data_IF_836298107974
#
_entry.id   IF_836298107974
#
_cell.length_a   1.000
_cell.length_b   1.000
_cell.length_c   1.000
_cell.angle_alpha   90.00
_cell.angle_beta   90.00
_cell.angle_gamma   90.00
#
_symmetry.space_group_name_H-M   'P 1'
#
loop_
_entity.id
_entity.type
_entity.pdbx_description
1 polymer ?
#
# COMPACT_ATOMS: atom_id res chain seq x y z
N UNK A 1 1.71 -5.91 -35.30
CA UNK A 1 2.70 -5.87 -33.80
C UNK A 1 1.85 -5.30 -32.48
N UNK A 2 0.91 -4.20 -33.34
CA UNK A 2 0.28 -3.41 -31.96
C UNK A 2 -0.94 -4.47 -31.37
N UNK A 3 -1.09 -5.36 -31.67
CA UNK A 3 -2.03 -6.41 -31.08
C UNK A 3 -1.22 -7.09 -30.00
N UNK A 4 -0.06 -7.67 -30.36
CA UNK A 4 0.72 -8.56 -29.23
C UNK A 4 1.69 -7.20 -28.22
N UNK A 5 1.86 -5.73 -28.40
CA UNK A 5 2.25 -4.85 -27.81
C UNK A 5 0.76 -4.76 -26.69
N UNK A 6 -0.64 -4.19 -27.05
CA UNK A 6 -1.98 -4.27 -26.10
C UNK A 6 -2.03 -5.48 -25.20
N UNK A 7 -1.69 -6.46 -25.70
CA UNK A 7 -1.72 -7.90 -25.03
C UNK A 7 -0.66 -8.25 -23.64
N UNK A 8 0.58 -7.62 -24.12
CA UNK A 8 1.59 -7.99 -22.65
C UNK A 8 1.40 -6.33 -21.79
N UNK A 9 0.98 -4.83 -22.13
CA UNK A 9 0.61 -3.73 -21.59
C UNK A 9 -0.23 -4.14 -20.88
N UNK A 10 -1.27 -4.72 -21.71
CA UNK A 10 -3.10 -5.50 -20.88
C UNK A 10 -2.86 -6.40 -19.78
N UNK A 11 -1.59 -7.23 -20.00
CA UNK A 11 -1.16 -8.29 -18.30
C UNK A 11 -0.48 -7.53 -17.84
N UNK A 12 0.40 -6.54 -17.88
CA UNK A 12 1.23 -5.45 -16.94
C UNK A 12 0.33 -5.43 -16.18
N UNK A 13 -0.62 -4.26 -16.81
CA UNK A 13 -1.92 -3.73 -16.07
C UNK A 13 -2.66 -4.48 -14.95
N UNK A 14 -3.07 -5.42 -15.34
CA UNK A 14 -4.14 -6.49 -14.85
C UNK A 14 -3.03 -7.18 -13.57
N UNK A 15 -2.19 -7.93 -13.80
CA UNK A 15 -1.05 -7.66 -12.46
C UNK A 15 -0.72 -6.71 -11.66
N UNK A 16 -0.68 -5.53 -12.38
CA UNK A 16 -0.29 -4.20 -11.17
C UNK A 16 -1.56 -4.09 -10.57
N UNK A 17 -2.78 -4.25 -11.18
CA UNK A 17 -3.62 -4.18 -10.40
C UNK A 17 -4.32 -4.70 -9.59
N UNK A 18 -4.06 -6.60 -9.77
CA UNK A 18 -4.14 -7.54 -8.80
C UNK A 18 -3.76 -7.47 -7.67
N UNK A 19 -2.20 -6.59 -7.67
CA UNK A 19 -1.38 -6.54 -6.45
C UNK A 19 -2.36 -5.05 -5.52
N UNK A 20 -2.36 -4.22 -6.36
CA UNK A 20 -3.12 -2.90 -5.71
C UNK A 20 -4.60 -3.39 -4.67
N UNK A 21 -5.29 -4.34 -5.65
CA UNK A 21 -6.67 -4.70 -5.43
C UNK A 21 -6.27 -6.10 -3.82
N UNK A 22 -5.41 -6.65 -4.38
CA UNK A 22 -5.04 -7.75 -2.82
C UNK A 22 -4.31 -6.58 -1.34
N UNK A 23 -3.83 -5.62 -1.82
CA UNK A 23 -3.02 -4.74 -0.65
C UNK A 23 -4.10 -4.10 -0.32
N UNK A 24 -5.35 -3.68 -1.01
CA UNK A 24 -6.54 -2.66 -0.55
C UNK A 24 -7.52 -4.20 0.52
N UNK A 25 -7.44 -5.28 0.20
CA UNK A 25 -7.97 -6.26 0.89
C UNK A 25 -7.24 -6.64 2.24
N UNK A 26 -5.79 -7.04 2.23
CA UNK A 26 -5.52 -6.79 2.97
C UNK A 26 -5.67 -6.06 4.48
N UNK A 27 -5.43 -4.61 4.27
CA UNK A 27 -5.67 -3.52 4.50
C UNK A 27 -7.08 -3.46 5.30
N UNK A 28 -7.84 -3.77 4.47
CA UNK A 28 -9.72 -4.38 4.96
C UNK A 28 -10.05 -5.22 5.84
N UNK A 29 -9.19 -5.98 5.68
CA UNK A 29 -8.81 -7.19 6.86
C UNK A 29 -8.32 -6.97 7.77
N UNK A 30 -7.23 -6.30 7.93
CA UNK A 30 -6.48 -5.25 9.38
C UNK A 30 -7.67 -4.62 10.05
N UNK A 31 -8.26 -3.99 9.08
CA UNK A 31 -9.46 -2.87 10.11
C UNK A 31 -10.43 -3.71 10.80
N UNK A 32 -10.85 -4.62 10.06
CA UNK A 32 -11.81 -5.92 10.66
C UNK A 32 -11.69 -6.26 11.79
N UNK A 33 -10.29 -6.58 11.14
CA UNK A 33 -9.69 -7.65 12.83
C UNK A 33 -9.28 -6.99 13.80
N UNK A 34 -8.56 -5.21 13.85
CA UNK A 34 -8.65 -4.46 14.97
C UNK A 34 -9.72 -4.51 15.73
N UNK A 35 -10.50 -3.83 14.93
CA UNK A 35 -12.20 -3.63 15.43
C UNK A 35 -12.79 -4.91 16.48
N UNK A 36 -12.41 -6.35 15.15
CA UNK A 36 -12.80 -7.60 16.71
C UNK A 36 -12.01 -7.53 17.59
N UNK A 37 -10.77 -7.32 17.78
CA UNK A 37 -9.70 -7.58 18.26
C UNK A 37 -9.92 -6.37 19.72
N UNK A 38 -10.48 -5.17 19.66
CA UNK A 38 -10.53 -4.10 20.33
C UNK A 38 -11.66 -4.76 21.20
N UNK A 39 -13.09 -4.83 20.90
CA UNK A 39 -14.12 -5.01 21.82
C UNK A 39 -13.70 -6.55 22.56
N UNK A 40 -13.14 -8.20 21.80
CA UNK A 40 -12.61 -8.95 22.56
C UNK A 40 -11.98 -8.41 23.78
N UNK A 41 -11.03 -8.03 23.11
CA UNK A 41 -10.07 -7.61 24.34
C UNK A 41 -10.55 -6.67 25.41
N UNK A 42 -11.33 -5.75 25.07
CA UNK A 42 -12.51 -4.70 26.61
C UNK A 42 -12.89 -5.83 27.17
N UNK A 43 -13.59 -6.42 26.24
CA UNK A 43 -15.06 -7.04 27.03
C UNK A 43 -14.47 -8.64 28.09
N UNK A 44 -13.40 -9.04 27.46
CA UNK A 44 -12.49 -10.12 28.20
C UNK A 44 -11.87 -9.79 29.66
N UNK A 45 -11.36 -8.09 29.30
CA UNK A 45 -10.16 -7.93 30.42
C UNK A 45 -10.84 -6.63 31.27
N UNK A 46 -11.60 -5.31 30.92
CA UNK A 46 -11.65 -4.30 31.21
C UNK A 46 -12.34 -4.15 32.85
N UNK A 47 -13.07 -5.58 33.59
CA UNK A 47 -13.37 -6.06 34.54
C UNK A 47 -12.50 -6.08 35.57
N UNK A 48 -11.39 -6.58 35.24
CA UNK A 48 -10.14 -7.35 35.71
C UNK A 48 -9.00 -6.33 35.74
N UNK A 49 -8.75 -5.89 34.65
CA UNK A 49 -7.57 -5.41 34.58
C UNK A 49 -7.55 -4.24 33.57
N UNK A 50 -8.36 -3.17 33.41
CA UNK A 50 -8.53 -2.04 32.73
C UNK A 50 -7.13 -1.54 32.34
N UNK A 51 -6.07 -1.40 32.78
CA UNK A 51 -4.78 -0.56 32.73
C UNK A 51 -3.96 -1.91 31.62
N UNK A 52 -4.45 -3.03 31.87
CA UNK A 52 -3.48 -3.74 31.13
C UNK A 52 -4.55 -4.08 29.45
N UNK A 53 -5.61 -3.83 29.28
CA UNK A 53 -6.58 -3.70 27.77
C UNK A 53 -5.67 -2.69 27.64
N UNK A 54 -5.60 -1.27 27.99
CA UNK A 54 -4.97 -0.11 27.44
C UNK A 54 -3.49 -0.37 27.27
N UNK A 55 -3.12 -0.72 28.28
CA UNK A 55 -1.40 -1.10 27.21
C UNK A 55 -1.42 -1.93 26.35
N UNK A 56 -2.48 -3.06 25.77
CA UNK A 56 -2.15 -3.75 24.62
C UNK A 56 -3.04 -3.40 23.54
N UNK A 57 -4.09 -2.50 23.55
CA UNK A 57 -4.24 -1.38 22.56
C UNK A 57 -3.16 -0.37 22.25
N UNK A 58 -2.50 0.60 23.43
CA UNK A 58 -1.12 0.60 22.81
C UNK A 58 -0.12 -0.02 22.12
N UNK A 59 0.11 -1.23 22.60
CA UNK A 59 0.80 -2.03 21.50
C UNK A 59 0.47 -2.26 20.14
N UNK A 60 -0.81 -2.38 19.92
CA UNK A 60 -1.38 -2.52 18.74
C UNK A 60 -1.54 -1.05 18.05
N UNK A 61 -1.99 -0.30 18.39
CA UNK A 61 -0.73 1.22 17.62
C UNK A 61 0.38 1.39 17.40
N UNK A 62 1.35 0.39 18.06
CA UNK A 62 2.67 0.53 17.83
C UNK A 62 2.79 -0.66 16.87
N UNK A 63 2.41 -1.40 16.67
CA UNK A 63 2.27 -2.40 15.62
C UNK A 63 2.03 -1.89 14.18
N UNK A 64 1.01 -1.37 14.35
CA UNK A 64 0.15 -0.34 13.07
C UNK A 64 1.55 0.77 12.60
N UNK A 65 1.68 1.00 13.70
CA UNK A 65 2.42 1.87 13.22
C UNK A 65 3.97 1.14 12.55
N UNK A 66 4.57 0.37 13.38
CA UNK A 66 5.72 -0.06 12.83
C UNK A 66 5.22 -0.62 11.55
N UNK A 67 4.37 -1.44 11.45
CA UNK A 67 4.22 -2.17 9.87
C UNK A 67 4.01 -1.24 8.84
N UNK A 68 3.04 0.43 8.76
CA UNK A 68 3.76 1.46 7.79
C UNK A 68 4.66 1.67 7.39
N UNK A 69 5.94 1.63 8.69
CA UNK A 69 6.99 2.18 8.20
C UNK A 69 7.96 1.31 7.68
N UNK A 70 7.93 0.23 8.09
CA UNK A 70 8.20 -0.94 7.22
C UNK A 70 7.54 -1.01 5.84
N UNK A 71 6.60 -0.44 5.68
CA UNK A 71 5.87 -1.19 4.73
C UNK A 71 6.33 0.73 3.18
N UNK A 72 6.18 1.73 4.00
CA UNK A 72 7.04 2.87 3.49
C UNK A 72 8.82 2.81 3.20
N UNK A 73 9.28 1.76 3.46
CA UNK A 73 10.63 1.44 3.36
C UNK A 73 10.87 1.44 1.97
N UNK A 74 12.03 2.38 1.21
CA UNK A 74 12.25 2.97 -0.34
C UNK A 74 12.70 1.01 -0.73
N UNK A 75 12.65 0.69 -1.78
CA UNK A 75 13.39 -0.87 -2.05
C UNK A 75 13.68 0.14 -3.51
N UNK A 76 14.78 -0.68 -3.73
CA UNK A 76 15.82 -0.64 -4.62
C UNK A 76 14.68 -1.07 -6.53
N UNK A 77 13.74 -1.29 -6.46
CA UNK A 77 12.61 -1.85 -7.48
C UNK A 77 11.55 -1.00 -7.48
N UNK A 78 11.30 -0.23 -7.01
CA UNK A 78 10.07 1.05 -6.51
C UNK A 78 10.57 2.08 -7.86
N UNK A 79 9.50 2.76 -7.65
CA UNK A 79 9.40 3.98 -8.89
C UNK A 79 9.51 5.69 -8.85
N UNK A 80 9.83 5.43 -6.87
CA UNK A 80 10.05 6.83 -6.27
C UNK A 80 10.93 7.44 -7.04
N UNK A 81 11.94 7.16 -7.66
CA UNK A 81 13.04 8.18 -8.24
C UNK A 81 12.44 8.59 -9.46
N UNK A 82 11.61 7.94 -10.38
CA UNK A 82 10.96 8.68 -11.87
C UNK A 82 10.71 10.57 -11.44
N UNK A 83 10.73 10.65 -12.79
CA UNK A 83 10.64 12.09 -12.94
C UNK A 83 8.90 12.53 -12.63
N UNK A 84 8.19 11.12 -12.71
CA UNK A 84 6.63 11.31 -12.83
C UNK A 84 6.25 11.40 -11.35
N UNK A 85 7.40 10.51 -10.68
CA UNK A 85 6.77 10.51 -8.96
C UNK A 85 7.36 12.17 -8.77
N UNK A 86 8.69 12.63 -8.81
CA UNK A 86 8.89 13.78 -8.51
C UNK A 86 7.79 15.15 -8.50
N UNK A 87 7.05 15.04 -9.73
CA UNK A 87 6.44 15.85 -9.75
C UNK A 87 4.87 16.07 -8.68
N UNK A 88 4.45 14.81 -8.56
CA UNK A 88 3.26 14.10 -7.59
C UNK A 88 3.94 14.44 -6.07
N UNK A 89 4.71 14.00 -6.07
CA UNK A 89 6.27 14.36 -4.55
C UNK A 89 5.71 15.98 -3.89
N UNK A 90 5.28 16.67 -4.77
CA UNK A 90 5.13 18.21 -4.29
C UNK A 90 4.12 18.55 -3.92
N UNK A 91 3.00 17.62 -3.95
CA UNK A 91 1.58 18.12 -3.88
C UNK A 91 1.11 17.44 -2.64
N UNK A 92 1.85 16.49 -1.91
CA UNK A 92 1.78 15.58 -0.80
C UNK A 92 3.08 15.48 0.10
N UNK A 93 2.86 14.54 1.33
CA UNK A 93 3.94 14.44 2.22
C UNK A 93 3.16 12.87 2.64
N UNK A 94 4.97 12.37 2.54
CA UNK A 94 4.88 10.93 3.20
C UNK A 94 4.95 10.97 4.25
N UNK A 95 3.94 10.68 5.68
CA UNK A 95 4.39 11.15 6.96
C UNK A 95 5.34 10.10 7.50
N UNK A 96 5.54 9.53 7.32
CA UNK A 96 6.58 8.28 7.70
C UNK A 96 7.95 8.38 7.17
N UNK A 97 8.15 9.63 6.00
CA UNK A 97 9.63 10.06 4.96
C UNK A 97 9.91 11.20 6.19
N UNK A 98 9.26 11.77 6.86
CA UNK A 98 9.03 13.11 7.78
C UNK A 98 9.43 12.68 9.24
N UNK A 99 8.42 12.06 9.57
CA UNK A 99 9.05 11.66 11.16
C UNK A 99 10.24 10.15 11.23
N UNK A 100 10.95 10.25 12.29
CA UNK A 100 11.44 8.75 12.73
C UNK A 100 10.29 7.76 13.33
N UNK A 101 10.95 6.75 13.36
CA UNK A 101 10.24 5.52 13.85
C UNK A 101 10.03 5.64 15.23
N UNK A 102 10.81 6.15 16.16
CA UNK A 102 11.01 5.96 17.15
C UNK A 102 10.50 6.79 17.59
N UNK A 103 10.63 8.31 17.48
CA UNK A 103 9.17 9.66 17.96
C UNK A 103 8.14 9.02 17.78
N UNK A 104 7.80 8.24 16.86
CA UNK A 104 6.27 7.68 16.85
C UNK A 104 5.62 6.83 18.00
N UNK A 105 6.80 5.07 17.94
CA UNK A 105 6.68 4.34 18.58
C UNK A 105 6.65 4.91 20.15
N UNK A 106 7.35 5.66 20.56
CA UNK A 106 7.18 6.79 22.08
C UNK A 106 5.83 7.09 22.74
N UNK A 107 5.15 7.52 21.30
CA UNK A 107 4.03 7.87 22.18
C UNK A 107 2.90 6.38 23.00
N UNK A 108 3.24 5.56 22.05
CA UNK A 108 2.73 3.85 22.75
C UNK A 108 3.26 3.25 23.52
N UNK A 109 4.58 3.52 23.50
CA UNK A 109 5.27 2.18 24.13
C UNK A 109 6.18 2.92 25.60
N UNK A 110 6.33 1.88 26.51
CA UNK A 110 7.27 2.60 27.63
C UNK A 110 8.99 2.75 27.10
N UNK A 111 9.65 2.98 27.83
CA UNK A 111 11.02 3.20 27.37
C UNK A 111 11.95 1.62 27.45
N UNK A 112 11.52 0.85 28.72
CA UNK A 112 12.43 -0.39 28.22
C UNK A 112 11.41 -1.10 26.91
N UNK A 113 10.63 -0.85 26.43
CA UNK A 113 9.62 -1.75 25.42
C UNK A 113 10.27 -1.20 24.03
N UNK A 114 10.27 0.04 24.28
CA UNK A 114 10.72 1.19 23.21
C UNK A 114 12.00 0.38 22.09
N UNK A 115 13.66 0.30 23.87
CA UNK A 115 14.22 0.18 23.15
C UNK A 115 14.88 -1.63 22.63
N UNK A 116 13.71 -2.75 23.28
CA UNK A 116 13.66 -4.11 23.14
C UNK A 116 13.29 -3.95 21.53
N UNK A 117 12.57 -3.20 21.48
CA UNK A 117 11.38 -3.24 19.62
C UNK A 117 12.64 -2.47 18.95
N UNK A 118 13.27 -1.49 18.83
CA UNK A 118 14.23 -0.58 18.43
C UNK A 118 15.43 -1.65 17.69
N UNK A 119 15.99 -2.30 19.21
CA UNK A 119 16.94 -3.70 18.60
C UNK A 119 16.57 -4.71 17.77
N UNK A 120 15.35 -4.87 17.39
CA UNK A 120 14.83 -6.08 16.92
C UNK A 120 14.96 -5.49 15.11
N UNK A 121 14.89 -6.19 14.17
CA UNK A 121 14.94 -6.38 12.63
C UNK A 121 13.60 -6.18 12.22
N UNK A 122 12.58 -7.08 12.77
CA UNK A 122 11.18 -7.48 12.26
C UNK A 122 10.60 -6.65 13.78
N UNK A 123 10.64 -5.30 13.64
CA UNK A 123 9.81 -4.64 14.72
C UNK A 123 8.14 -5.20 14.84
N UNK A 124 7.43 -5.24 14.14
CA UNK A 124 5.76 -5.84 13.90
C UNK A 124 5.90 -6.76 14.64
N UNK A 125 6.75 -7.71 13.96
CA UNK A 125 6.53 -9.07 14.46
C UNK A 125 6.80 -9.23 15.85
N UNK A 126 8.08 -8.42 16.16
CA UNK A 126 8.42 -8.24 17.75
C UNK A 126 7.16 -7.87 19.05
N UNK A 127 6.54 -6.62 18.15
CA UNK A 127 5.53 -5.95 18.98
C UNK A 127 3.88 -7.17 19.15
N UNK A 128 3.61 -7.95 18.17
CA UNK A 128 3.09 -9.46 18.21
C UNK A 128 3.47 -10.39 19.33
N UNK A 129 4.61 -10.36 18.99
CA UNK A 129 4.86 -11.65 20.17
C UNK A 129 5.20 -11.16 21.67
N UNK A 130 4.97 -9.55 22.03
CA UNK A 130 5.03 -9.28 23.28
C UNK A 130 3.43 -9.05 23.21
N UNK A 131 2.54 -9.21 22.55
CA UNK A 131 1.30 -9.51 23.11
C UNK A 131 0.82 -10.59 23.65
N UNK A 132 1.44 -11.49 22.54
CA UNK A 132 0.83 -13.15 22.85
C UNK A 132 1.55 -13.41 24.20
N UNK A 133 2.77 -12.77 24.54
CA UNK A 133 3.56 -12.99 26.10
C UNK A 133 2.69 -12.09 27.08
N UNK A 134 1.77 -11.08 26.85
CA UNK A 134 0.93 -10.28 27.75
C UNK A 134 -0.66 -11.13 27.80
N UNK A 135 -0.79 -12.08 26.69
CA UNK A 135 -1.93 -12.90 26.77
C UNK A 135 -1.54 -13.90 27.58
N UNK A 136 -0.56 -14.43 27.34
CA UNK A 136 -0.03 -15.57 28.19
C UNK A 136 -0.09 -15.33 29.68
N UNK A 137 0.94 -14.11 29.75
CA UNK A 137 0.53 -14.14 31.34
C UNK A 137 -0.47 -13.41 32.29
N UNK A 138 -1.71 -13.44 31.13
CA UNK A 138 -3.10 -12.65 31.71
C UNK A 138 -3.44 -14.52 32.02
N UNK A 139 -3.99 -15.25 31.23
CA UNK A 139 -4.09 -16.39 31.02
C UNK A 139 -3.31 -17.12 33.08
N UNK A 140 -2.08 -17.25 32.29
CA UNK A 140 -1.46 -18.05 33.89
C UNK A 140 -2.00 -17.32 34.97
N UNK A 141 -2.50 -15.87 35.08
CA UNK A 141 -2.68 -15.07 36.18
C UNK A 141 -4.40 -15.75 36.86
N UNK A 142 -5.16 -16.05 35.54
CA UNK A 142 -6.60 -16.45 36.13
C UNK A 142 -7.47 -15.03 35.72
N UNK A 143 -6.90 -14.04 34.59
CA UNK A 143 -7.64 -12.84 34.19
C UNK A 143 -8.96 -13.35 33.13
N UNK A 144 -7.80 -14.61 32.34
CA UNK A 144 -8.75 -14.89 31.53
C UNK A 144 -9.05 -16.15 31.43
N UNK A 145 -9.90 -16.80 30.83
CA UNK A 145 -10.60 -18.51 30.56
C UNK A 145 -9.83 -18.77 29.29
N UNK A 146 -9.84 -19.85 29.04
CA UNK A 146 -9.50 -20.78 27.83
C UNK A 146 -9.89 -20.52 26.81
N UNK A 147 -11.44 -19.94 26.74
CA UNK A 147 -12.23 -19.47 25.27
C UNK A 147 -11.91 -18.43 25.03
N UNK A 148 -12.09 -17.20 26.03
CA UNK A 148 -11.10 -16.07 25.76
C UNK A 148 -9.96 -15.75 25.37
N UNK A 149 -8.54 -16.38 25.85
CA UNK A 149 -7.04 -16.83 25.30
C UNK A 149 -7.49 -17.02 24.25
N UNK A 150 -8.10 -17.99 23.69
CA UNK A 150 -8.20 -18.63 22.53
C UNK A 150 -8.50 -17.84 21.10
N UNK A 151 -9.72 -16.74 22.22
CA UNK A 151 -10.33 -15.89 20.73
C UNK A 151 -9.32 -14.64 20.66
N UNK A 152 -8.34 -14.26 21.62
CA UNK A 152 -7.55 -13.20 21.66
C UNK A 152 -6.68 -13.43 20.63
N UNK A 153 -6.11 -14.85 20.70
CA UNK A 153 -5.05 -15.58 19.93
C UNK A 153 -4.85 -15.39 18.71
N UNK A 154 -6.11 -16.08 18.47
CA UNK A 154 -6.34 -15.95 16.69
C UNK A 154 -6.66 -14.51 16.38
N UNK A 155 -7.01 -13.47 16.84
CA UNK A 155 -6.78 -11.89 16.63
C UNK A 155 -5.36 -12.21 16.16
N UNK A 156 -4.83 -12.02 17.25
CA UNK A 156 -2.68 -12.43 17.10
C UNK A 156 -2.69 -13.09 15.92
N UNK A 157 -3.16 -14.14 15.36
CA UNK A 157 -2.77 -14.97 14.73
C UNK A 157 -2.89 -14.18 13.22
N UNK A 158 -4.13 -13.76 12.79
CA UNK A 158 -4.62 -13.42 11.80
C UNK A 158 -3.57 -11.67 11.44
N UNK A 159 -3.37 -10.96 12.36
CA UNK A 159 -2.56 -9.75 12.34
C UNK A 159 -1.32 -10.13 11.75
N UNK A 160 -0.72 -11.08 12.07
CA UNK A 160 0.56 -11.70 11.71
C UNK A 160 0.40 -12.42 10.36
N UNK A 161 -0.47 -13.45 10.11
CA UNK A 161 -0.79 -13.20 8.36
C UNK A 161 -0.93 -12.12 7.02
N UNK A 162 -1.60 -11.57 7.94
CA UNK A 162 -2.08 -9.88 6.58
C UNK A 162 -0.93 -9.24 6.99
N UNK A 163 0.13 -9.40 8.11
CA UNK A 163 1.27 -8.73 7.77
C UNK A 163 2.32 -9.24 6.93
N UNK A 164 2.36 -10.73 7.03
CA UNK A 164 2.93 -11.48 6.10
C UNK A 164 2.47 -11.38 4.53
N UNK A 165 1.24 -11.56 4.63
CA UNK A 165 0.46 -11.64 3.10
C UNK A 165 1.01 -9.26 2.35
N UNK A 166 1.05 -8.44 3.47
CA UNK A 166 1.54 -6.96 2.58
C UNK A 166 3.05 -7.36 2.48
N UNK A 167 4.28 -7.68 3.29
CA UNK A 167 5.33 -7.63 3.55
C UNK A 167 5.49 -8.84 2.17
N UNK A 168 4.89 -9.74 2.05
CA UNK A 168 4.99 -10.25 0.25
C UNK A 168 5.16 -9.90 -0.51
N UNK A 169 3.71 -8.52 -0.81
CA UNK A 169 3.80 -7.85 -2.00
C UNK A 169 5.10 -6.36 -1.88
N UNK A 170 4.83 -6.16 -0.47
CA UNK A 170 6.30 -5.51 -0.45
C UNK A 170 7.58 -5.84 -1.00
N UNK A 171 8.23 -6.99 -0.35
CA UNK A 171 9.30 -7.04 -1.06
C UNK A 171 9.31 -8.12 -1.89
N UNK A 172 8.22 -8.57 -2.65
CA UNK A 172 8.36 -9.49 -4.21
C UNK A 172 7.94 -8.60 -5.44
N UNK A 173 8.73 -8.06 -6.13
CA UNK A 173 8.51 -7.18 -6.91
C UNK A 173 7.72 -8.05 -8.26
N UNK A 174 6.93 -7.31 -9.04
CA UNK A 174 6.76 -7.78 -10.49
C UNK A 174 7.74 -8.68 -11.26
N UNK A 175 7.54 -9.27 -11.90
CA UNK A 175 9.50 -10.04 -12.38
C UNK A 175 9.65 -9.42 -13.47
N UNK A 176 10.68 -8.59 -13.52
CA UNK A 176 11.66 -7.63 -14.38
C UNK A 176 11.59 -8.33 -15.36
N UNK A 177 11.60 -8.97 -15.68
CA UNK A 177 12.16 -10.19 -17.16
C UNK A 177 10.61 -9.26 -18.07
N UNK A 178 9.50 -9.43 -17.01
CA UNK A 178 8.00 -9.20 -18.12
C UNK A 178 7.58 -7.94 -18.02
N UNK A 179 8.29 -7.07 -17.08
CA UNK A 179 8.73 -5.44 -17.15
C UNK A 179 9.55 -5.19 -18.34
N UNK A 180 10.46 -5.66 -18.37
CA UNK A 180 11.54 -4.79 -19.26
C UNK A 180 11.05 -5.10 -21.40
N UNK A 181 10.56 -7.01 -21.14
CA UNK A 181 10.04 -6.99 -22.24
C UNK A 181 9.20 -5.99 -23.10
N UNK A 182 7.58 -5.49 -21.88
CA UNK A 182 6.79 -4.56 -21.96
C UNK A 182 7.23 -3.66 -22.68
N UNK A 183 8.08 -2.61 -21.87
CA UNK A 183 8.78 -1.78 -21.97
C UNK A 183 9.42 -1.32 -23.62
N UNK A 184 10.38 -2.79 -23.38
CA UNK A 184 11.40 -2.69 -24.92
C UNK A 184 9.96 -2.92 -26.18
N UNK A 185 9.31 -3.74 -26.24
CA UNK A 185 8.37 -3.76 -27.12
C UNK A 185 7.18 -2.38 -27.34
N UNK A 186 6.98 -2.07 -26.49
CA UNK A 186 6.05 -0.69 -26.34
C UNK A 186 7.01 0.23 -26.95
N UNK A 187 8.76 0.34 -26.83
CA UNK A 187 9.32 1.83 -27.37
C UNK A 187 9.61 1.12 -28.92
N UNK A 188 9.78 0.03 -29.21
CA UNK A 188 9.91 -0.59 -30.59
C UNK A 188 8.71 -0.07 -31.53
N UNK A 189 7.63 -0.29 -31.04
CA UNK A 189 6.30 -0.33 -31.50
C UNK A 189 5.89 1.19 -31.72
N UNK A 190 6.07 2.10 -30.87
CA UNK A 190 5.97 3.46 -30.55
C UNK A 190 6.98 4.30 -32.38
N UNK A 191 7.66 3.81 -31.77
CA UNK A 191 8.68 3.50 -33.02
C UNK A 191 8.15 4.02 -34.45
N UNK A 192 8.27 2.30 -34.70
CA UNK A 192 6.91 1.66 -35.69
C UNK A 192 5.67 2.33 -36.08
N UNK A 193 5.02 3.29 -35.44
CA UNK A 193 3.64 3.74 -35.78
C UNK A 193 3.64 4.73 -36.93
N UNK A 194 4.40 5.74 -36.92
CA UNK A 194 4.40 6.41 -38.02
C UNK A 194 4.91 5.97 -39.17
N UNK A 195 5.70 4.61 -39.39
CA UNK A 195 6.02 3.94 -40.91
C UNK A 195 5.10 3.23 -41.40
N UNK A 196 4.12 2.85 -40.58
CA UNK A 196 2.98 1.66 -40.48
C UNK A 196 2.12 2.13 -40.74
N UNK A 197 1.63 4.07 -40.48
CA UNK A 197 0.37 4.53 -41.10
C UNK A 197 0.50 5.26 -42.77
N UNK A 198 1.80 5.28 -43.12
CA UNK A 198 1.77 6.06 -43.97
C UNK A 198 1.35 5.86 -45.56
N UNK A 199 1.11 4.64 -45.76
CA UNK A 199 0.65 3.90 -46.50
C UNK A 199 -1.35 4.02 -46.50
N UNK A 200 -1.62 3.77 -45.43
CA UNK A 200 -3.00 3.57 -45.10
C UNK A 200 -3.44 4.97 -45.34
N UNK A 201 -2.37 6.35 -44.72
CA UNK A 201 -3.34 7.54 -44.91
C UNK A 201 -2.76 8.09 -46.10
N UNK A 202 -1.76 7.82 -46.97
CA UNK A 202 -1.52 7.87 -48.50
C UNK A 202 -2.55 7.66 -49.43
N UNK A 203 -3.62 6.48 -49.40
CA UNK A 203 -4.60 5.91 -49.84
C UNK A 203 -6.15 6.78 -49.39
N UNK A 204 -5.91 6.99 -48.14
CA UNK A 204 -7.34 7.80 -47.78
C UNK A 204 -7.24 9.10 -48.31
N UNK A 205 -6.30 10.11 -49.10
CA UNK A 205 -6.20 10.76 -50.13
C UNK A 205 -6.60 10.72 -51.41
N UNK A 206 -6.22 9.47 -51.87
CA UNK A 206 -6.83 9.20 -53.25
C UNK A 206 -7.92 9.54 -54.03
N UNK A 207 -8.19 10.23 -54.73
CA UNK A 207 -9.00 10.74 -55.57
C UNK A 207 -10.23 11.53 -54.65
N UNK A 208 -9.99 12.41 -53.17
CA UNK A 208 -10.23 13.40 -52.82
C UNK A 208 -9.90 14.87 -52.98
N UNK A 209 -9.78 15.80 -52.33
CA UNK A 209 -9.49 17.23 -52.38
C UNK A 209 -8.15 16.84 -51.92
N UNK A 210 -8.05 16.43 -51.10
CA UNK A 210 -6.61 16.06 -49.72
C UNK A 210 -5.85 15.57 -50.66
N UNK A 211 -5.79 14.96 -52.00
CA UNK A 211 -4.78 14.13 -52.45
C UNK A 211 -3.08 14.45 -52.16
N UNK A 212 -1.96 13.84 -51.60
CA UNK A 212 -0.90 14.67 -51.31
C UNK A 212 -1.07 15.48 -49.89
N UNK A 213 -1.91 15.76 -49.24
CA UNK A 213 -1.82 16.48 -47.91
C UNK A 213 -2.33 15.33 -46.36
N UNK A 214 -2.49 14.33 -46.77
CA UNK A 214 -3.06 13.34 -45.70
C UNK A 214 -2.02 12.84 -45.37
N UNK A 215 -0.71 12.38 -46.21
CA UNK A 215 0.55 12.39 -45.38
C UNK A 215 1.04 13.36 -44.25
N UNK A 216 0.24 14.28 -43.59
CA UNK A 216 0.23 15.23 -42.72
C UNK A 216 -0.21 14.93 -41.30
N UNK A 217 -1.24 14.35 -41.82
CA UNK A 217 -2.03 13.42 -40.64
C UNK A 217 -1.51 12.65 -39.78
N UNK A 218 -0.48 12.03 -40.27
CA UNK A 218 0.58 11.35 -39.80
C UNK A 218 1.05 11.29 -38.09
N UNK A 219 1.29 12.60 -38.51
CA UNK A 219 2.03 13.41 -37.03
C UNK A 219 0.82 13.33 -35.60
N UNK A 220 -0.43 13.55 -36.44
CA UNK A 220 -1.39 13.87 -35.22
C UNK A 220 -2.10 12.34 -34.57
N UNK A 221 -2.10 11.45 -35.96
CA UNK A 221 -2.63 10.06 -35.36
C UNK A 221 -1.21 9.33 -35.12
N UNK A 222 0.15 9.25 -35.36
CA UNK A 222 0.85 8.88 -34.80
C UNK A 222 0.98 9.11 -33.42
N UNK A 223 0.67 10.33 -32.65
CA UNK A 223 1.17 10.70 -31.09
C UNK A 223 0.45 10.79 -30.54
N UNK A 224 -1.55 10.55 -31.21
CA UNK A 224 -2.82 10.08 -30.31
C UNK A 224 -2.03 8.39 -29.99
N UNK A 225 -2.03 7.56 -31.42
CA UNK A 225 -1.65 5.82 -30.73
C UNK A 225 -0.70 5.97 -29.88
N UNK A 226 0.72 7.12 -29.82
CA UNK A 226 1.74 6.53 -28.96
C UNK A 226 1.07 7.06 -27.46
N UNK A 227 0.64 7.89 -27.55
CA UNK A 227 0.08 9.00 -26.15
C UNK A 227 -0.67 7.72 -25.76
N UNK A 228 -1.59 7.15 -26.05
CA UNK A 228 -2.73 6.00 -25.48
C UNK A 228 -1.84 5.01 -24.78
N UNK A 229 -0.99 4.16 -26.01
CA UNK A 229 -0.02 3.92 -25.70
C UNK A 229 1.09 3.38 -24.40
N UNK A 230 1.45 4.49 -24.54
CA UNK A 230 2.34 5.35 -23.20
C UNK A 230 1.49 5.49 -22.00
N UNK A 231 0.28 6.16 -22.26
CA UNK A 231 -0.49 6.34 -20.74
C UNK A 231 -1.13 4.87 -20.34
N UNK A 232 -1.43 4.34 -20.79
CA UNK A 232 -1.84 2.42 -20.64
C UNK A 232 -0.31 2.30 -19.45
N UNK A 233 0.42 2.36 -20.31
CA UNK A 233 2.35 1.36 -19.48
C UNK A 233 2.50 2.35 -18.46
N UNK A 234 2.13 3.70 -18.14
CA UNK A 234 1.97 4.87 -17.00
C UNK A 234 1.35 3.95 -15.99
N UNK A 235 0.36 4.17 -16.26
CA UNK A 235 -0.85 3.44 -15.57
C UNK A 235 -0.57 1.71 -14.58
N UNK A 236 -0.11 1.20 -15.69
CA UNK A 236 0.18 -0.21 -15.21
C UNK A 236 1.67 0.20 -14.13
N UNK A 237 2.71 1.07 -14.43
CA UNK A 237 4.21 1.20 -13.54
C UNK A 237 3.38 2.29 -12.38
N UNK A 238 2.55 2.64 -12.20
CA UNK A 238 2.45 4.26 -11.27
C UNK A 238 0.82 3.23 -9.86
N UNK A 239 1.01 1.49 -10.26
CA UNK A 239 0.02 0.92 -9.63
C UNK A 239 0.79 -0.51 -9.18
N UNK A 240 2.04 -0.62 -9.23
CA UNK A 240 3.07 -1.95 -9.49
C UNK A 240 3.38 -2.04 -7.93
N UNK A 241 3.31 -1.12 -6.89
CA UNK A 241 4.23 -1.09 -5.19
C UNK A 241 2.86 -0.39 -4.71
N UNK A 242 2.24 -0.58 -4.35
CA UNK A 242 0.59 -0.16 -3.26
C UNK A 242 1.15 0.04 -2.14
N UNK A 243 2.04 -0.28 -1.71
CA UNK A 243 3.09 0.53 -0.65
C UNK A 243 3.57 1.53 -0.90
N UNK A 244 4.65 2.13 -1.57
CA UNK A 244 5.62 2.54 -1.57
C UNK A 244 5.27 4.74 -1.24
N UNK A 245 3.85 4.83 -1.11
CA UNK A 245 3.95 6.49 -0.79
C UNK A 245 3.25 6.63 -2.33
N UNK A 246 3.10 6.29 -2.96
CA UNK A 246 2.17 6.84 -4.25
C UNK A 246 0.70 7.35 -4.32
N UNK A 247 0.43 8.54 -5.36
CA UNK A 247 -1.03 9.40 -5.10
C UNK A 247 -1.98 7.86 -4.90
N UNK A 248 -1.74 7.05 -5.81
CA UNK A 248 -2.91 5.84 -5.62
C UNK A 248 -2.86 4.88 -4.97
N UNK A 249 -1.70 4.63 -4.08
CA UNK A 249 -1.62 3.76 -3.47
C UNK A 249 -2.55 3.16 -1.63
N UNK A 250 -2.46 2.36 -1.33
CA UNK A 250 -3.31 2.34 -0.21
C UNK A 250 -3.10 3.14 0.93
N UNK A 251 -4.08 3.95 1.35
CA UNK A 251 -3.52 4.87 2.44
C UNK A 251 -3.44 4.76 3.80
N UNK A 252 -2.25 3.64 3.92
CA UNK A 252 -1.82 3.04 5.21
C UNK A 252 -1.78 4.10 6.02
N UNK A 253 -1.33 5.08 5.95
CA UNK A 253 -1.12 6.41 7.57
C UNK A 253 -2.99 6.70 7.92
N UNK A 254 -3.07 6.83 6.78
CA UNK A 254 -5.04 7.56 6.97
C UNK A 254 -5.56 6.09 7.75
N UNK A 255 -5.45 5.02 6.98
CA UNK A 255 -6.29 3.63 7.80
C UNK A 255 -5.72 3.20 9.20
N UNK A 256 -4.31 3.35 9.71
CA UNK A 256 -4.02 3.17 10.46
C UNK A 256 -4.36 4.51 11.34
N UNK A 257 -4.74 5.36 11.31
CA UNK A 257 -4.92 6.69 12.64
C UNK A 257 -6.58 6.40 13.03
N UNK A 258 -7.11 5.45 12.03
CA UNK A 258 -9.13 5.36 11.42
C UNK A 258 -9.14 4.56 12.51
N UNK A 259 -8.17 3.21 13.05
CA UNK A 259 -8.35 2.17 13.29
C UNK A 259 -8.08 2.43 14.84
N UNK A 260 -6.64 3.52 15.47
CA UNK A 260 -6.90 3.77 16.61
C UNK A 260 -7.69 4.89 17.13
N UNK A 261 -8.89 5.93 16.06
CA UNK A 261 -9.55 6.42 16.99
C UNK A 261 -10.52 5.63 17.40
N UNK A 262 -10.69 4.58 16.21
CA UNK A 262 -11.84 3.84 16.68
C UNK A 262 -12.06 3.23 17.86
N UNK A 263 -10.87 2.12 18.24
CA UNK A 263 -10.24 1.82 19.10
C UNK A 263 -10.21 2.48 20.70
N UNK A 264 -10.02 3.92 20.25
CA UNK A 264 -10.03 4.73 21.37
C UNK A 264 -11.43 5.25 21.93
N UNK A 265 -12.05 5.37 21.03
CA UNK A 265 -13.32 5.44 21.34
C UNK A 265 -13.91 4.61 21.84
N UNK A 266 -14.08 2.77 21.21
CA UNK A 266 -14.41 2.09 22.39
C UNK A 266 -14.16 2.16 23.75
N UNK A 267 -13.16 2.68 24.04
CA UNK A 267 -12.76 2.98 25.59
C UNK A 267 -13.25 3.75 26.34
N UNK A 268 -14.36 4.85 25.84
CA UNK A 268 -14.32 6.21 25.76
C UNK A 268 -13.32 7.04 26.49
N UNK A 269 -12.55 7.49 25.73
CA UNK A 269 -11.30 8.14 26.04
C UNK A 269 -11.85 9.38 25.58
N UNK A 270 -11.45 10.79 26.01
CA UNK A 270 -12.18 11.69 25.93
C UNK A 270 -11.30 12.58 24.45
N UNK A 271 -10.27 12.36 24.67
CA UNK A 271 -8.93 13.09 23.83
C UNK A 271 -8.50 12.16 22.36
N UNK A 272 -9.31 12.26 21.55
CA UNK A 272 -9.08 11.55 20.27
C UNK A 272 -8.01 11.99 19.29
N UNK A 273 -7.42 11.46 18.63
CA UNK A 273 -6.20 12.22 17.77
C UNK A 273 -7.41 12.84 16.68
N UNK A 274 -6.48 13.32 15.76
CA UNK A 274 -7.30 14.18 14.39
C UNK A 274 -6.92 13.25 13.57
N UNK A 275 -8.09 13.14 12.57
CA UNK A 275 -8.43 12.42 11.48
C UNK A 275 -7.55 12.70 10.50
N UNK A 276 -6.58 11.68 9.57
CA UNK A 276 -5.63 12.02 8.57
C UNK A 276 -6.68 12.90 7.50
N UNK A 277 -6.54 14.01 7.13
CA UNK A 277 -7.59 14.42 6.28
C UNK A 277 -6.44 14.44 4.60
N UNK A 278 -7.39 13.94 3.09
CA UNK A 278 -6.71 14.29 2.12
C UNK A 278 -5.96 15.86 2.04
N UNK A 279 -4.77 15.68 1.24
CA UNK A 279 -4.23 17.41 1.01
C UNK A 279 -4.13 17.20 -0.51
N UNK A 280 -4.62 17.87 -1.41
CA UNK A 280 -4.98 18.18 -2.52
C UNK A 280 -5.33 16.54 -3.52
N UNK A 281 -6.37 16.59 -2.95
CA UNK A 281 -7.15 15.06 -2.87
C UNK A 281 -6.34 14.11 -2.88
N UNK A 282 -5.47 13.90 -2.20
CA UNK A 282 -4.18 12.58 -2.35
C UNK A 282 -4.51 12.23 -0.81
N UNK A 283 -4.79 10.97 -0.48
CA UNK A 283 -5.06 10.52 1.16
C UNK A 283 -3.76 8.98 1.02
N UNK A 284 -2.80 9.39 2.08
CA UNK A 284 -2.03 8.51 2.40
C UNK A 284 -2.29 7.67 3.72
#
# INVERSE_FOLDING_TARGET
MGTAVAFIVGFKNNASYGRLWEARQIYGAIINESRSFGFILRDSLSEKNADKVKEMFLRHYAWLTALRFQLRESRAWENMDTAQFDEYSKKYEIPERLSKLEDELKKYLSASELQYILSKKNRATQLTAIQSKALSEAYAKGEINDFQWTQINQQLVKFTENQGKAERIKNFPYPRNFSSIATYLLLIFIISVPFGLIKELDKLGDGTMLEGYTLWFNIPFSLLVTWCFHTLDTVGESSMNPFEGSPNDVPITQISRTIEIDMRDMLDEPDLPSAVLPKNNIVL
#
